data_IF_687617265819
#
_entry.id   IF_687617265819
#
_cell.length_a   1.000
_cell.length_b   1.000
_cell.length_c   1.000
_cell.angle_alpha   90.00
_cell.angle_beta   90.00
_cell.angle_gamma   90.00
#
_symmetry.space_group_name_H-M   'P 1'
#
loop_
_entity.id
_entity.type
_entity.pdbx_description
1 polymer ?
#
# COMPACT_ATOMS: atom_id res chain seq x y z
N UNK A 1 -42.26 5.29 -12.69
CA UNK A 1 -41.87 3.47 -12.72
C UNK A 1 -40.79 3.19 -12.68
N UNK A 2 -40.85 2.48 -11.78
CA UNK A 2 -38.72 1.64 -11.88
C UNK A 2 -38.15 1.14 -12.82
N UNK A 3 -37.57 1.54 -13.33
CA UNK A 3 -36.49 1.46 -14.51
C UNK A 3 -35.98 -0.10 -14.11
N UNK A 4 -36.43 -0.80 -14.04
CA UNK A 4 -35.34 -1.81 -13.52
C UNK A 4 -34.58 -2.43 -14.75
N UNK A 5 -33.37 -1.93 -14.59
CA UNK A 5 -32.21 -1.93 -15.43
C UNK A 5 -32.12 -3.62 -15.53
N UNK A 6 -31.41 -4.08 -16.61
CA UNK A 6 -31.38 -5.21 -17.23
C UNK A 6 -30.21 -6.05 -16.26
N UNK A 7 -30.57 -7.06 -15.30
CA UNK A 7 -29.62 -7.81 -14.51
C UNK A 7 -28.42 -7.35 -14.90
N UNK A 8 -27.23 -7.09 -14.02
CA UNK A 8 -25.83 -6.98 -14.04
C UNK A 8 -25.42 -7.82 -14.86
N UNK A 9 -24.70 -8.91 -15.92
CA UNK A 9 -24.07 -10.14 -16.89
C UNK A 9 -22.63 -10.14 -16.07
N UNK A 10 -22.01 -9.84 -15.33
CA UNK A 10 -20.90 -9.44 -14.66
C UNK A 10 -20.77 -9.23 -13.22
N UNK A 11 -20.05 -9.63 -12.16
CA UNK A 11 -19.72 -9.77 -10.80
C UNK A 11 -18.77 -8.28 -10.61
N UNK A 12 -19.81 -7.39 -9.98
CA UNK A 12 -19.50 -6.35 -9.62
C UNK A 12 -18.23 -6.11 -8.54
N UNK A 13 -18.19 -7.04 -8.40
CA UNK A 13 -16.61 -7.30 -6.93
C UNK A 13 -15.94 -7.63 -7.20
N UNK A 14 -15.85 -8.61 -7.85
CA UNK A 14 -14.51 -9.22 -9.21
C UNK A 14 -14.44 -8.07 -10.15
N UNK A 15 -14.91 -7.25 -10.37
CA UNK A 15 -14.53 -6.42 -11.40
C UNK A 15 -13.86 -5.10 -10.83
N UNK A 16 -14.25 -4.73 -9.13
CA UNK A 16 -13.52 -3.69 -8.61
C UNK A 16 -11.76 -4.37 -8.66
N UNK A 17 -12.12 -5.97 -7.84
CA UNK A 17 -10.42 -6.22 -8.05
C UNK A 17 -9.27 -6.46 -8.95
N UNK A 18 -10.36 -7.07 -10.64
CA UNK A 18 -9.60 -6.72 -11.65
C UNK A 18 -8.79 -5.16 -11.97
N UNK A 19 -9.97 -4.52 -11.52
CA UNK A 19 -9.82 -2.83 -11.81
C UNK A 19 -8.48 -2.45 -10.87
N UNK A 20 -8.72 -2.89 -9.27
CA UNK A 20 -7.14 -2.93 -8.67
C UNK A 20 -6.16 -3.30 -9.18
N UNK A 21 -6.32 -4.47 -9.80
CA UNK A 21 -4.98 -5.13 -10.35
C UNK A 21 -4.48 -4.44 -11.38
N UNK A 22 -5.59 -4.04 -12.46
CA UNK A 22 -5.09 -2.77 -13.59
C UNK A 22 -4.23 -1.62 -12.66
N UNK A 23 -4.78 -0.37 -12.26
CA UNK A 23 -4.42 0.50 -11.28
C UNK A 23 -2.81 0.39 -10.32
N UNK A 24 -2.90 -0.54 -9.78
CA UNK A 24 -1.74 -0.94 -9.24
C UNK A 24 -0.64 -1.07 -10.24
N UNK A 25 -0.90 -1.84 -11.67
CA UNK A 25 0.38 -2.52 -11.81
C UNK A 25 0.49 -1.05 -12.71
N UNK A 26 -0.57 -0.20 -13.46
CA UNK A 26 0.04 0.98 -14.33
C UNK A 26 -0.33 2.24 -13.71
N UNK A 27 -0.71 2.05 -12.57
CA UNK A 27 -1.54 3.42 -12.16
C UNK A 27 -2.85 4.54 -12.82
N UNK A 28 -3.24 5.47 -12.27
CA UNK A 28 -4.42 5.59 -12.32
C UNK A 28 -4.43 6.39 -13.47
N UNK A 29 -3.97 7.21 -14.17
CA UNK A 29 -3.62 8.01 -15.16
C UNK A 29 -3.18 7.57 -16.41
N UNK A 30 -2.47 6.28 -16.71
CA UNK A 30 -2.25 5.29 -17.40
C UNK A 30 -3.39 4.49 -18.01
N UNK A 31 -3.82 4.45 -17.06
CA UNK A 31 -5.01 2.84 -17.32
C UNK A 31 -6.58 3.23 -18.11
N UNK A 32 -6.48 3.18 -19.32
CA UNK A 32 -7.26 3.87 -19.85
C UNK A 32 -8.83 3.92 -20.01
N UNK A 33 -9.87 3.87 -20.21
CA UNK A 33 -11.16 3.84 -19.96
C UNK A 33 -11.23 2.23 -21.03
N UNK A 34 -10.97 2.47 -21.85
CA UNK A 34 -10.89 1.23 -22.72
C UNK A 34 -10.60 0.03 -22.36
N UNK A 35 -9.05 0.10 -21.85
CA UNK A 35 -8.51 -0.89 -21.12
C UNK A 35 -9.63 -1.62 -19.96
N UNK A 36 -9.80 -1.11 -19.05
CA UNK A 36 -11.01 -0.75 -18.29
C UNK A 36 -11.96 -1.73 -18.56
N UNK A 37 -12.94 -1.26 -19.81
CA UNK A 37 -14.14 -1.89 -19.98
C UNK A 37 -13.77 -3.22 -20.88
N UNK A 38 -12.33 -3.48 -21.43
CA UNK A 38 -11.88 -4.32 -21.82
C UNK A 38 -11.70 -5.61 -20.98
N UNK A 39 -11.05 -5.20 -19.88
CA UNK A 39 -10.29 -6.60 -18.96
C UNK A 39 -11.62 -6.80 -17.75
N UNK A 40 -12.78 -5.76 -17.54
CA UNK A 40 -13.58 -6.34 -16.71
C UNK A 40 -14.45 -7.18 -16.93
N UNK A 41 -14.85 -7.82 -16.34
CA UNK A 41 -15.93 -9.50 -16.18
C UNK A 41 -15.68 -10.29 -17.58
N UNK A 42 -14.47 -9.95 -18.41
CA UNK A 42 -14.56 -10.15 -19.91
C UNK A 42 -14.39 -9.68 -20.65
N UNK A 43 -14.83 -7.78 -20.22
CA UNK A 43 -15.51 -7.26 -21.43
C UNK A 43 -16.98 -6.66 -21.23
N UNK A 44 -16.99 -5.32 -20.87
CA UNK A 44 -17.94 -5.20 -20.54
C UNK A 44 -18.33 -3.72 -21.20
N UNK A 45 -19.60 -3.68 -22.08
CA UNK A 45 -20.30 -2.36 -22.81
C UNK A 45 -20.05 -1.04 -21.55
N UNK A 46 -19.47 0.08 -22.24
CA UNK A 46 -19.39 1.56 -21.82
C UNK A 46 -21.03 1.90 -21.68
N UNK A 47 -22.09 1.70 -21.16
CA UNK A 47 -23.22 1.71 -20.41
C UNK A 47 -23.39 1.00 -19.57
N UNK A 48 -22.70 -0.37 -19.32
CA UNK A 48 -22.81 -1.26 -17.93
C UNK A 48 -21.97 -0.73 -17.06
N UNK A 49 -20.09 -0.11 -17.74
CA UNK A 49 -19.63 0.11 -17.08
C UNK A 49 -19.93 1.73 -16.19
N UNK A 50 -20.87 2.71 -16.75
CA UNK A 50 -21.06 3.77 -16.14
C UNK A 50 -22.44 3.98 -15.46
N UNK A 51 -23.53 2.45 -15.54
CA UNK A 51 -24.03 1.89 -14.63
C UNK A 51 -23.65 1.45 -13.52
N UNK A 52 -22.67 0.69 -13.60
CA UNK A 52 -21.87 -0.13 -12.30
C UNK A 52 -21.07 0.61 -11.63
N UNK A 53 -20.57 1.97 -12.35
CA UNK A 53 -19.42 2.53 -11.33
C UNK A 53 -19.25 4.08 -11.27
N UNK A 54 -20.33 4.59 -12.29
CA UNK A 54 -20.45 6.02 -12.69
C UNK A 54 -19.42 6.74 -12.96
N UNK A 55 -17.60 6.52 -12.75
CA UNK A 55 -16.59 6.79 -13.41
C UNK A 55 -15.63 6.10 -13.64
N UNK A 56 -14.54 6.32 -14.18
CA UNK A 56 -12.75 5.97 -13.73
C UNK A 56 -12.37 6.03 -12.36
N UNK A 57 -12.84 7.54 -12.09
CA UNK A 57 -12.60 8.00 -10.74
C UNK A 57 -13.11 7.25 -9.65
N UNK A 58 -14.41 6.65 -9.57
CA UNK A 58 -14.87 6.35 -8.36
C UNK A 58 -14.80 5.23 -8.64
N UNK A 59 -14.60 3.99 -9.75
CA UNK A 59 -14.17 2.84 -10.19
C UNK A 59 -12.41 3.12 -9.25
N UNK A 60 -11.59 4.04 -9.33
CA UNK A 60 -10.10 4.14 -8.44
C UNK A 60 -10.29 4.22 -7.09
N UNK A 61 -11.40 4.96 -6.59
CA UNK A 61 -11.51 5.09 -5.32
C UNK A 61 -12.01 3.61 -4.69
N UNK A 62 -12.96 3.10 -5.17
CA UNK A 62 -13.48 1.68 -4.48
C UNK A 62 -11.96 1.17 -4.97
N UNK A 63 -11.54 0.43 -6.08
CA UNK A 63 -10.44 -0.07 -6.31
C UNK A 63 -9.27 -0.20 -5.18
N UNK A 64 -8.72 1.64 -4.90
CA UNK A 64 -7.90 1.94 -3.83
C UNK A 64 -8.53 1.58 -2.41
N UNK A 65 -9.93 1.62 -2.41
CA UNK A 65 -10.28 1.06 -0.60
C UNK A 65 -10.27 -0.54 -0.75
N UNK A 66 -10.59 -1.01 -1.76
CA UNK A 66 -10.53 -2.70 -1.47
C UNK A 66 -8.73 -3.15 -1.35
N UNK A 67 -7.90 -2.30 -1.86
CA UNK A 67 -6.30 -2.43 -1.64
C UNK A 67 -6.15 -2.64 -0.38
N UNK A 68 -6.58 -1.23 0.04
CA UNK A 68 -6.41 -0.61 1.71
C UNK A 68 -7.03 -2.02 2.57
N UNK A 69 -7.82 -2.65 2.18
CA UNK A 69 -8.55 -3.29 3.24
C UNK A 69 -8.41 -5.04 2.99
N UNK A 70 -7.34 -4.96 2.42
CA UNK A 70 -6.97 -6.27 1.66
C UNK A 70 -5.13 -6.24 1.99
N UNK A 71 -4.57 -5.88 1.21
CA UNK A 71 -2.84 -5.73 0.63
C UNK A 71 -2.22 -4.61 1.18
N UNK A 72 -3.34 -3.42 1.88
CA UNK A 72 -2.08 -2.73 2.49
C UNK A 72 -2.07 -2.80 3.80
N UNK A 73 -2.96 -3.96 4.64
CA UNK A 73 -3.08 -4.54 6.15
C UNK A 73 -1.56 -4.96 6.95
N UNK A 74 -0.45 -5.27 6.08
CA UNK A 74 0.48 -5.56 6.26
C UNK A 74 1.72 -4.66 6.91
N UNK A 75 0.97 -3.40 7.54
CA UNK A 75 1.86 -2.55 8.38
C UNK A 75 0.54 -2.24 9.60
N UNK A 76 -0.36 -2.83 10.12
CA UNK A 76 -1.27 -2.84 11.20
C UNK A 76 -0.75 -3.42 12.35
N UNK A 77 0.24 -4.16 12.09
CA UNK A 77 1.44 -4.59 13.53
C UNK A 77 2.05 -3.19 14.12
N UNK A 78 2.48 -2.38 13.59
CA UNK A 78 2.92 -0.83 14.04
C UNK A 78 2.18 -0.24 15.19
N UNK A 79 0.87 -0.62 15.13
CA UNK A 79 -0.24 -0.18 15.82
C UNK A 79 -0.60 -1.12 17.10
N UNK A 80 0.00 -2.56 17.26
CA UNK A 80 0.05 -3.20 18.18
C UNK A 80 0.76 -3.06 19.77
N UNK A 81 -0.20 -2.85 20.57
CA UNK A 81 0.43 -2.21 21.52
C UNK A 81 1.15 -3.90 22.62
N UNK A 82 0.79 -4.87 22.30
CA UNK A 82 1.23 -6.27 22.46
C UNK A 82 3.08 -6.86 22.27
N UNK A 83 2.88 -6.26 20.85
CA UNK A 83 4.49 -6.67 20.72
C UNK A 83 5.78 -5.34 20.99
N UNK A 84 6.76 -5.93 20.82
CA UNK A 84 7.49 -5.05 20.95
C UNK A 84 7.99 -4.20 20.14
N UNK A 85 8.44 -2.56 20.43
CA UNK A 85 8.63 -1.76 18.78
C UNK A 85 9.18 -2.37 17.85
N UNK A 86 10.76 -2.50 18.48
CA UNK A 86 11.44 -2.91 17.05
C UNK A 86 10.64 -4.79 16.39
N UNK A 87 10.45 -5.58 17.66
CA UNK A 87 9.88 -6.16 16.32
C UNK A 87 8.62 -5.72 15.23
N UNK A 88 7.58 -4.52 15.99
CA UNK A 88 6.29 -4.15 15.08
C UNK A 88 7.10 -4.01 14.14
N UNK A 89 8.55 -3.12 14.16
CA UNK A 89 8.42 -2.68 13.08
C UNK A 89 9.38 -3.83 11.65
N UNK A 90 10.18 -5.12 12.47
CA UNK A 90 10.63 -5.63 11.84
C UNK A 90 9.29 -6.60 10.90
N UNK A 91 8.29 -6.80 12.31
CA UNK A 91 7.25 -7.68 11.53
C UNK A 91 5.95 -6.88 10.09
N UNK A 92 6.01 -5.60 10.13
CA UNK A 92 5.46 -4.65 9.51
C UNK A 92 7.17 -4.82 7.44
N UNK A 93 8.38 -4.96 8.05
CA UNK A 93 8.86 -4.59 7.09
C UNK A 93 9.01 -6.06 6.20
N UNK A 94 9.03 -7.04 6.92
CA UNK A 94 9.15 -8.04 6.28
C UNK A 94 7.77 -9.02 6.00
N UNK A 95 6.75 -8.53 6.53
CA UNK A 95 5.09 -8.85 5.74
C UNK A 95 4.94 -7.77 4.72
N UNK A 96 5.48 -6.62 4.39
CA UNK A 96 4.99 -5.90 3.43
C UNK A 96 6.48 -6.11 2.42
N UNK A 97 6.97 -6.51 2.25
CA UNK A 97 8.66 -6.60 1.58
C UNK A 97 7.93 -8.57 1.11
N UNK A 98 6.87 -9.04 1.91
CA UNK A 98 6.70 -10.27 1.66
C UNK A 98 5.38 -10.29 0.31
N UNK A 99 4.53 -9.20 0.95
CA UNK A 99 3.30 -9.28 -0.18
C UNK A 99 4.28 -8.79 -1.52
N UNK A 100 4.80 -7.37 -1.09
CA UNK A 100 5.16 -7.12 -2.36
C UNK A 100 5.98 -7.74 -3.41
N UNK A 101 6.67 -8.77 -3.39
CA UNK A 101 7.27 -9.76 -4.21
C UNK A 101 6.50 -10.85 -4.73
N UNK A 102 5.02 -11.38 -3.82
CA UNK A 102 4.51 -12.46 -3.71
C UNK A 102 3.70 -12.17 -4.91
N UNK A 103 3.61 -13.91 -5.56
CA UNK A 103 2.95 -13.89 -6.98
C UNK A 103 1.47 -13.91 -6.37
N UNK A 104 0.52 -13.32 -7.69
CA UNK A 104 -0.77 -13.71 -7.60
C UNK A 104 -1.43 -12.35 -7.84
N UNK A 105 -0.19 -11.06 -7.98
CA UNK A 105 -1.13 -9.83 -8.09
C UNK A 105 0.08 -9.28 -8.18
N UNK A 106 0.11 -7.41 -9.20
CA UNK A 106 1.19 -7.06 -9.33
C UNK A 106 2.30 -6.98 -8.17
N UNK A 107 3.31 -7.19 -8.80
CA UNK A 107 4.82 -6.81 -7.67
C UNK A 107 4.79 -4.99 -7.30
N UNK A 108 5.22 -4.56 -6.20
CA UNK A 108 5.43 -3.25 -5.31
C UNK A 108 4.47 -3.33 -4.73
N UNK A 109 3.68 -2.03 -4.14
CA UNK A 109 3.01 -1.79 -3.32
C UNK A 109 2.16 -0.19 -4.03
N UNK A 110 0.89 -0.45 -4.03
CA UNK A 110 -0.18 0.56 -5.19
C UNK A 110 -0.16 1.73 -3.86
N UNK A 111 0.21 1.35 -2.15
CA UNK A 111 0.40 2.18 -1.67
C UNK A 111 1.35 3.41 -1.37
N UNK A 112 2.41 2.62 -2.11
CA UNK A 112 4.01 3.40 -2.25
C UNK A 112 3.77 3.67 -3.99
N UNK A 113 3.74 3.58 -4.48
CA UNK A 113 3.57 3.49 -6.04
C UNK A 113 2.40 4.71 -6.42
N UNK A 114 1.10 4.64 -5.79
CA UNK A 114 0.22 5.43 -6.30
C UNK A 114 0.50 7.37 -5.78
N UNK A 115 1.85 7.79 -5.31
CA UNK A 115 2.39 9.01 -4.98
C UNK A 115 2.27 9.41 -6.83
N UNK A 116 2.98 9.01 -7.40
CA UNK A 116 3.25 8.74 -8.89
C UNK A 116 1.59 8.89 -9.71
N UNK A 117 0.78 8.08 -9.31
CA UNK A 117 0.01 7.75 -10.41
C UNK A 117 -0.95 8.68 -10.47
N UNK A 118 -0.99 9.62 -9.49
CA UNK A 118 -1.97 10.72 -9.78
C UNK A 118 -1.20 12.24 -9.67
N UNK A 119 -0.06 12.50 -10.94
CA UNK A 119 0.56 13.83 -10.13
C UNK A 119 -0.20 15.16 -10.32
N UNK A 120 -1.44 15.27 -11.39
CA UNK A 120 -1.43 16.77 -11.51
C UNK A 120 -2.86 16.96 -10.26
N UNK A 121 -2.98 17.84 -9.81
CA UNK A 121 -3.67 18.99 -9.01
C UNK A 121 -5.26 18.43 -8.65
N UNK A 122 -5.83 18.10 -10.21
CA UNK A 122 -7.18 17.43 -10.11
C UNK A 122 -6.97 16.12 -9.53
N UNK A 123 -5.95 14.95 -10.22
CA UNK A 123 -6.46 14.02 -9.89
C UNK A 123 -5.62 13.17 -7.83
N UNK A 124 -4.81 14.61 -7.51
CA UNK A 124 -4.76 14.39 -5.95
C UNK A 124 -5.34 14.06 -5.07
N UNK A 125 -7.05 14.55 -5.49
CA UNK A 125 -8.03 14.18 -4.49
C UNK A 125 -8.52 12.47 -4.55
N UNK A 126 -8.13 11.79 -5.89
CA UNK A 126 -8.70 10.36 -5.94
C UNK A 126 -7.37 9.74 -5.19
N UNK A 127 -5.94 10.40 -5.06
CA UNK A 127 -4.90 9.32 -4.95
C UNK A 127 -5.22 9.59 -2.97
N UNK A 128 -6.32 10.25 -2.17
CA UNK A 128 -5.89 10.89 -1.27
C UNK A 128 -5.77 9.70 0.05
N UNK A 129 -6.62 8.47 -0.57
CA UNK A 129 -6.86 7.17 0.82
C UNK A 129 -5.55 6.65 0.74
N UNK A 130 -4.47 6.42 -0.47
CA UNK A 130 -3.57 6.22 -0.78
C UNK A 130 -2.25 6.72 0.31
N UNK A 131 -2.40 8.42 0.00
CA UNK A 131 -1.98 9.33 0.78
C UNK A 131 -2.26 9.03 2.04
N UNK A 132 -2.89 9.16 2.46
CA UNK A 132 -3.51 9.02 4.03
C UNK A 132 -2.90 7.57 4.39
N UNK A 133 -3.13 6.12 3.87
CA UNK A 133 -2.29 4.36 4.23
C UNK A 133 -0.90 5.20 4.29
N UNK A 134 -0.10 5.90 3.19
CA UNK A 134 1.28 5.99 3.28
C UNK A 134 1.72 6.99 4.63
N UNK A 135 0.98 7.91 5.38
CA UNK A 135 1.13 8.69 6.19
C UNK A 135 1.02 7.88 7.59
N UNK A 136 -0.02 7.38 7.68
CA UNK A 136 -0.51 5.94 8.47
C UNK A 136 0.42 5.22 8.78
N UNK A 137 1.22 4.59 8.14
CA UNK A 137 2.54 3.59 8.26
C UNK A 137 3.38 4.52 8.95
N UNK A 138 3.94 5.73 7.80
CA UNK A 138 5.14 6.84 8.81
C UNK A 138 4.57 7.09 10.05
N UNK A 139 3.43 7.10 10.50
CA UNK A 139 3.24 7.60 11.90
C UNK A 139 3.08 6.49 12.63
N UNK A 140 2.84 5.02 11.85
CA UNK A 140 3.17 3.66 12.48
C UNK A 140 4.71 3.62 13.22
N UNK A 141 5.79 3.83 12.62
CA UNK A 141 6.88 3.79 12.89
C UNK A 141 7.66 4.60 13.76
N UNK A 142 7.03 6.12 13.66
CA UNK A 142 7.11 7.24 14.64
C UNK A 142 6.68 6.61 15.74
N UNK A 143 5.67 6.02 16.27
CA UNK A 143 4.85 5.25 17.45
C UNK A 143 5.58 4.38 17.90
N UNK A 144 6.36 3.67 17.17
CA UNK A 144 6.88 2.47 17.56
C UNK A 144 8.80 3.33 18.14
N UNK A 145 9.00 3.92 17.32
CA UNK A 145 10.05 4.35 17.87
C UNK A 145 10.15 5.18 19.53
N UNK A 146 9.07 6.33 19.71
CA UNK A 146 8.65 6.60 20.94
C UNK A 146 8.39 5.91 21.77
N UNK A 147 7.70 4.69 21.30
CA UNK A 147 7.63 3.71 22.42
C UNK A 147 8.55 2.41 22.82
N UNK A 148 9.97 2.58 22.26
CA UNK A 148 11.19 2.12 22.47
C UNK A 148 11.62 3.02 23.25
N UNK A 149 11.42 4.43 23.38
CA UNK A 149 11.94 5.56 23.85
C UNK A 149 11.30 5.30 25.33
N UNK A 150 10.11 4.87 25.32
CA UNK A 150 9.32 5.03 26.74
C UNK A 150 9.85 3.88 27.46
N UNK A 151 10.62 2.98 26.88
CA UNK A 151 10.37 1.68 27.84
C UNK A 151 11.95 1.78 27.83
N UNK A 152 12.56 2.71 27.68
CA UNK A 152 13.78 2.61 27.53
C UNK A 152 15.27 1.46 26.88
N UNK A 153 13.97 1.07 25.78
CA UNK A 153 15.07 0.27 24.70
C UNK A 153 15.81 1.66 23.65
N UNK A 154 15.65 2.51 23.54
CA UNK A 154 16.57 3.70 22.74
C UNK A 154 17.00 5.03 23.88
N UNK A 155 17.37 5.63 23.47
CA UNK A 155 17.75 7.10 24.49
C UNK A 155 16.29 8.20 24.26
N UNK A 156 15.94 8.39 25.37
CA UNK A 156 15.38 9.89 25.46
C UNK A 156 15.37 10.79 24.62
N UNK A 157 16.41 11.16 24.05
CA UNK A 157 17.12 12.09 22.51
C UNK A 157 17.04 11.58 21.47
N UNK A 158 16.72 9.91 21.18
CA UNK A 158 16.40 9.47 19.94
C UNK A 158 15.52 10.73 19.19
N UNK A 159 15.98 10.58 17.41
CA UNK A 159 15.30 11.51 17.25
C UNK A 159 13.91 10.53 15.87
N UNK A 160 13.14 10.61 16.28
CA UNK A 160 12.29 9.21 16.24
C UNK A 160 11.53 9.61 14.67
N UNK A 161 11.24 10.94 14.22
CA UNK A 161 10.91 11.20 12.94
C UNK A 161 12.31 11.21 11.94
N UNK A 162 13.13 11.27 12.19
CA UNK A 162 14.54 10.62 11.80
C UNK A 162 14.91 9.53 11.43
N UNK A 163 14.67 8.97 12.74
CA UNK A 163 14.50 7.11 12.36
C UNK A 163 13.61 6.22 11.88
N UNK A 164 11.99 6.69 12.31
CA UNK A 164 11.43 6.11 11.37
C UNK A 164 11.37 6.28 9.69
N UNK A 165 12.02 7.97 9.64
CA UNK A 165 12.12 7.67 7.95
C UNK A 165 12.72 7.39 7.84
N UNK A 166 14.01 6.43 7.99
CA UNK A 166 14.44 4.98 7.45
C UNK A 166 14.07 4.08 6.96
N UNK A 167 13.44 4.09 8.38
CA UNK A 167 12.06 1.90 7.66
C UNK A 167 11.44 2.55 6.46
N UNK A 168 10.68 3.29 6.80
CA UNK A 168 9.50 4.61 5.51
C UNK A 168 10.29 4.21 4.41
N UNK A 169 11.14 4.78 4.33
CA UNK A 169 12.16 4.96 2.88
C UNK A 169 12.68 3.71 1.92
N UNK A 170 12.91 2.80 3.52
CA UNK A 170 13.44 1.70 2.86
C UNK A 170 12.32 0.88 2.31
N UNK A 171 11.19 0.72 3.29
CA UNK A 171 9.99 0.00 2.51
C UNK A 171 9.11 0.96 1.39
N UNK A 172 9.46 1.86 1.09
CA UNK A 172 9.09 2.73 -0.24
C UNK A 172 10.41 2.65 -1.70
N UNK A 173 11.51 1.94 -0.82
CA UNK A 173 12.05 1.25 -1.85
C UNK A 173 11.73 0.14 -2.40
N UNK A 174 11.80 -0.53 -1.44
CA UNK A 174 11.17 -2.04 -1.68
C UNK A 174 9.81 -2.11 -3.18
N UNK A 175 8.94 -1.12 -3.00
CA UNK A 175 8.68 -0.96 -3.98
C UNK A 175 8.81 -1.02 -5.64
N UNK A 176 9.76 -0.13 -5.62
CA UNK A 176 10.34 -0.14 -6.96
C UNK A 176 10.92 -1.07 -7.27
N UNK A 177 11.88 -1.79 -6.21
CA UNK A 177 13.30 -3.13 -6.66
C UNK A 177 12.16 -4.37 -6.73
N UNK A 178 11.11 -4.44 -6.26
CA UNK A 178 10.42 -5.27 -6.35
C UNK A 178 9.05 -5.40 -7.58
N UNK A 179 9.28 -4.00 -8.51
CA UNK A 179 8.70 -3.90 -9.98
C UNK A 179 9.93 -4.42 -10.75
N UNK A 180 11.20 -4.55 -10.54
CA UNK A 180 12.46 -4.71 -11.05
C UNK A 180 13.02 -6.00 -11.37
N UNK A 181 12.11 -7.23 -10.43
CA UNK A 181 11.90 -8.29 -10.26
C UNK A 181 13.12 -8.59 -9.28
N UNK A 182 13.93 -7.85 -8.14
CA UNK A 182 14.40 -8.30 -7.51
C UNK A 182 13.65 -9.55 -6.16
N UNK A 183 14.17 -10.33 -5.95
CA UNK A 183 13.98 -11.94 -4.85
C UNK A 183 13.42 -11.16 -3.41
N UNK A 184 12.54 -11.69 -2.97
CA UNK A 184 12.53 -11.40 -1.96
C UNK A 184 13.62 -11.83 -0.84
N UNK A 185 14.28 -12.78 -1.32
CA UNK A 185 15.30 -13.52 0.29
C UNK A 185 16.42 -12.00 -0.09
N UNK A 186 16.43 -11.35 -0.84
CA UNK A 186 17.51 -10.31 -0.85
C UNK A 186 16.77 -9.00 -0.29
N UNK A 187 15.45 -8.86 0.13
CA UNK A 187 15.28 -7.79 0.98
C UNK A 187 14.75 -8.19 2.23
N UNK A 188 14.54 -9.44 2.37
CA UNK A 188 14.66 -10.13 3.90
C UNK A 188 16.34 -10.35 4.40
N UNK A 189 17.22 -10.31 4.02
CA UNK A 189 18.54 -10.10 4.23
C UNK A 189 18.38 -8.66 4.06
N UNK A 190 18.10 -7.83 3.17
CA UNK A 190 18.44 -6.19 3.75
C UNK A 190 17.88 -5.42 5.24
N UNK A 191 16.31 -6.52 5.12
CA UNK A 191 15.72 -6.04 6.35
C UNK A 191 16.31 -6.14 7.66
N UNK A 192 17.03 -7.39 7.32
CA UNK A 192 18.36 -7.55 8.63
C UNK A 192 19.36 -6.57 9.06
N UNK A 193 19.86 -6.02 7.83
CA UNK A 193 21.04 -5.12 7.95
C UNK A 193 20.29 -3.52 8.43
N UNK A 194 19.13 -2.96 7.83
CA UNK A 194 18.25 -1.73 8.23
C UNK A 194 18.21 -2.21 9.73
N UNK A 195 17.71 -3.01 10.05
CA UNK A 195 17.23 -3.10 11.61
C UNK A 195 18.14 -3.00 12.32
N UNK A 196 19.19 -3.12 11.96
CA UNK A 196 20.86 -2.93 13.27
C UNK A 196 21.08 -1.05 13.21
N UNK A 197 20.14 0.05 12.56
CA UNK A 197 20.06 1.06 12.46
C UNK A 197 19.07 1.11 13.95
N UNK A 198 18.61 0.38 14.19
CA UNK A 198 17.45 0.35 15.79
C UNK A 198 18.44 0.15 16.84
N UNK A 199 19.09 -0.77 16.18
CA UNK A 199 20.23 -1.90 17.52
C UNK A 199 21.87 -0.74 17.94
N UNK A 200 22.02 -0.04 16.91
CA UNK A 200 23.13 0.48 17.17
C UNK A 200 22.68 2.02 17.56
N UNK A 201 21.23 2.37 18.37
CA UNK A 201 21.02 3.74 18.46
C UNK A 201 20.63 2.86 20.18
N UNK A 202 20.33 1.62 20.90
CA UNK A 202 19.73 0.74 21.77
C UNK A 202 20.73 1.61 23.10
N UNK A 203 20.09 1.69 24.10
CA UNK A 203 20.71 1.80 25.30
C UNK A 203 21.43 0.62 25.33
N UNK A 204 23.03 0.66 26.05
CA UNK A 204 23.11 -0.31 26.47
C UNK A 204 22.68 -1.09 27.89
N UNK A 205 22.36 -2.11 27.65
CA UNK A 205 21.51 -2.82 29.15
C UNK A 205 22.59 -2.89 30.16
#
# INVERSE_FOLDING_TARGET
>A
MAQMGRPRTFDRRAAVEQAMFLFWQQGYESTSLSQLKASLGGGISAPSFYAAFGSKEALFREAAQCYLDTFARVTECLWDDGLAPRAAIELALRQSASMQSEAGHPPGCMVALGCMSAPTAEHAAVAAPLTASRMRTRAGFVRCVERGMARGELPVGTDAAALAAVFDSFLSGVAIQARDGVDYAVFDAAITQILRVWDANRVPG
#
